data_IF_643414683017
#
_entry.id   IF_643414683017
#
_cell.length_a   1.000
_cell.length_b   1.000
_cell.length_c   1.000
_cell.angle_alpha   90.00
_cell.angle_beta   90.00
_cell.angle_gamma   90.00
#
_symmetry.space_group_name_H-M   'P 1'
#
loop_
_entity.id
_entity.type
_entity.pdbx_description
1 polymer ?
#
# COMPACT_ATOMS: atom_id res chain seq x y z
N UNK A 1 20.49 -15.79 8.77
CA UNK A 1 20.62 -14.41 9.48
C UNK A 1 20.25 -13.33 9.58
N UNK A 2 19.23 -12.97 9.24
CA UNK A 2 18.13 -11.67 8.53
C UNK A 2 18.59 -11.18 10.17
N UNK A 3 19.43 -9.58 9.88
CA UNK A 3 19.55 -8.98 10.40
C UNK A 3 18.20 -7.89 10.54
N UNK A 4 17.20 -8.38 11.47
CA UNK A 4 16.06 -7.68 11.41
C UNK A 4 16.83 -5.93 12.16
N UNK A 5 16.78 -5.22 11.18
CA UNK A 5 16.83 -4.21 11.67
C UNK A 5 15.87 -3.09 12.37
N UNK A 6 16.65 -2.51 13.84
CA UNK A 6 15.60 -1.89 14.67
C UNK A 6 14.75 -1.13 14.15
N UNK A 7 15.21 0.23 13.01
CA UNK A 7 15.06 1.04 13.27
C UNK A 7 13.66 1.05 12.09
N UNK A 8 12.53 1.17 12.30
CA UNK A 8 11.37 1.64 11.88
C UNK A 8 11.17 2.49 10.68
N UNK A 9 11.78 3.36 10.06
CA UNK A 9 12.52 3.85 8.60
C UNK A 9 13.14 2.95 8.17
N UNK A 10 13.48 1.31 8.01
CA UNK A 10 13.76 0.98 7.31
C UNK A 10 12.80 0.30 5.85
N UNK A 11 13.46 0.20 4.89
CA UNK A 11 12.27 -0.27 4.11
C UNK A 11 11.35 -1.28 3.98
N UNK A 12 12.21 -2.39 4.28
CA UNK A 12 11.67 -3.48 5.34
C UNK A 12 10.42 -3.63 5.80
N UNK A 13 10.47 -2.53 6.92
CA UNK A 13 9.10 -2.56 7.79
C UNK A 13 8.38 -1.80 7.08
N UNK A 14 8.15 -1.23 5.91
CA UNK A 14 7.60 -0.45 5.46
C UNK A 14 5.98 -0.89 4.92
N UNK A 15 4.44 -0.27 5.06
CA UNK A 15 3.47 -0.97 4.79
C UNK A 15 3.75 -1.20 3.22
N UNK A 16 3.36 -2.60 2.19
CA UNK A 16 3.07 -3.17 1.74
C UNK A 16 1.77 -3.39 0.91
N UNK A 17 1.31 -2.48 0.22
CA UNK A 17 -0.03 -2.02 -1.01
C UNK A 17 0.21 -2.43 -2.02
N UNK A 18 -1.15 -3.65 -2.36
CA UNK A 18 -1.10 -3.52 -3.74
C UNK A 18 -2.10 -2.91 -4.36
N UNK A 19 -2.56 -3.23 -6.19
CA UNK A 19 -3.37 -2.41 -6.45
C UNK A 19 -4.67 -3.70 -5.77
N UNK A 20 -4.74 -4.70 -6.46
CA UNK A 20 -5.68 -5.54 -5.87
C UNK A 20 -6.41 -5.23 -4.32
N UNK A 21 -5.50 -5.01 -3.59
CA UNK A 21 -6.47 -4.55 -2.25
C UNK A 21 -7.57 -3.55 -2.15
N UNK A 22 -7.22 -2.79 -3.12
CA UNK A 22 -8.05 -1.28 -3.24
C UNK A 22 -9.43 -1.72 -4.60
N UNK A 23 -9.19 -2.75 -5.58
CA UNK A 23 -9.86 -2.99 -6.66
C UNK A 23 -11.04 -3.61 -6.21
N UNK A 24 -11.78 -2.93 -7.05
CA UNK A 24 -13.26 -3.04 -7.04
C UNK A 24 -14.05 -4.49 -7.12
N UNK A 25 -13.55 -4.77 -8.22
CA UNK A 25 -14.07 -5.80 -8.95
C UNK A 25 -13.56 -7.02 -8.69
N UNK A 26 -12.48 -7.26 -7.88
CA UNK A 26 -11.78 -8.14 -6.91
C UNK A 26 -12.58 -8.27 -5.31
N UNK A 27 -12.99 -9.65 -5.39
CA UNK A 27 -13.52 -10.36 -4.23
C UNK A 27 -12.76 -10.40 -2.58
N UNK A 28 -12.99 -10.41 -1.84
CA UNK A 28 -11.97 -10.32 -0.89
C UNK A 28 -11.22 -11.77 -0.54
N UNK A 29 -11.68 -12.91 -1.18
CA UNK A 29 -10.95 -14.23 -1.50
C UNK A 29 -9.91 -13.73 -2.04
N UNK A 30 -9.91 -13.04 -3.50
CA UNK A 30 -9.15 -12.85 -4.34
C UNK A 30 -8.23 -11.56 -4.10
N UNK A 31 -8.06 -10.84 -2.38
CA UNK A 31 -7.10 -9.82 -1.90
C UNK A 31 -7.71 -8.87 -1.93
N UNK A 32 -8.80 -8.07 -2.14
CA UNK A 32 -9.77 -7.26 -1.64
C UNK A 32 -9.72 -7.09 0.04
N UNK A 33 -9.06 -5.59 0.20
CA UNK A 33 -9.04 -5.59 1.73
C UNK A 33 -9.85 -4.07 2.02
N UNK A 34 -10.59 -3.82 1.21
CA UNK A 34 -11.75 -2.67 1.61
C UNK A 34 -13.16 -2.88 1.44
N UNK A 35 -14.38 -2.04 1.93
CA UNK A 35 -15.71 -2.32 1.41
C UNK A 35 -15.46 -2.00 -0.17
N UNK A 36 -16.80 -2.42 -1.38
CA UNK A 36 -16.76 -2.36 -2.28
C UNK A 36 -17.58 -1.17 -2.73
N UNK A 37 -17.80 -0.13 -1.77
CA UNK A 37 -18.07 1.30 -1.87
C UNK A 37 -17.20 2.31 -2.25
N UNK A 38 -16.42 1.98 -1.36
CA UNK A 38 -14.90 2.90 -1.14
C UNK A 38 -13.85 2.36 -2.37
N UNK A 39 -13.94 0.98 -2.84
CA UNK A 39 -13.18 0.28 -3.78
C UNK A 39 -13.06 1.24 -5.10
N UNK A 40 -12.10 1.42 -5.39
CA UNK A 40 -11.98 1.80 -6.90
C UNK A 40 -11.54 1.05 -8.04
N UNK A 41 -12.16 1.11 -9.40
CA UNK A 41 -12.30 0.21 -10.03
C UNK A 41 -10.61 0.22 -11.07
N UNK A 42 -9.99 -1.09 -11.13
CA UNK A 42 -9.02 -0.81 -11.75
C UNK A 42 -7.99 0.31 -11.53
N UNK A 43 -7.57 -0.16 -9.66
CA UNK A 43 -6.49 1.38 -9.52
C UNK A 43 -4.96 0.97 -10.06
N UNK A 44 -4.46 2.19 -10.45
CA UNK A 44 -2.92 2.04 -10.94
C UNK A 44 -1.79 2.00 -9.96
N UNK A 45 -0.68 1.62 -9.96
CA UNK A 45 0.33 1.57 -9.02
C UNK A 45 0.44 2.78 -9.26
N UNK A 46 0.69 3.89 -9.82
CA UNK A 46 0.94 5.23 -10.07
C UNK A 46 -0.07 5.98 -9.58
N UNK A 47 -1.54 5.81 -9.65
CA UNK A 47 -2.41 6.74 -8.93
C UNK A 47 -2.01 6.47 -7.30
N UNK A 48 -2.21 5.17 -6.83
CA UNK A 48 -1.86 4.60 -5.61
C UNK A 48 -0.39 5.61 -5.21
N UNK A 49 0.56 5.57 -5.77
CA UNK A 49 1.70 6.31 -5.52
C UNK A 49 1.06 8.46 -5.42
N UNK A 50 0.63 8.20 -6.17
CA UNK A 50 0.03 9.81 -6.68
C UNK A 50 -0.67 10.38 -5.81
N UNK A 51 -1.91 9.69 -5.42
CA UNK A 51 -2.48 10.40 -3.90
C UNK A 51 -1.90 10.03 -2.67
N UNK A 52 -0.87 9.37 -2.58
CA UNK A 52 -0.08 8.88 -1.36
C UNK A 52 0.70 9.92 -1.15
N UNK A 53 1.76 10.64 -1.96
CA UNK A 53 2.49 11.43 -2.27
C UNK A 53 1.81 12.98 -2.16
N UNK A 54 0.82 13.01 -2.51
CA UNK A 54 -0.02 14.34 -2.57
C UNK A 54 -0.59 14.14 -1.08
N UNK A 55 -0.49 13.36 -0.13
CA UNK A 55 -1.34 13.29 1.11
C UNK A 55 0.21 13.77 1.75
N UNK A 56 1.51 13.62 0.68
CA UNK A 56 2.26 13.76 1.95
C UNK A 56 2.95 12.83 2.73
N UNK A 57 3.18 11.27 2.49
CA UNK A 57 4.03 10.41 2.65
C UNK A 57 5.08 9.99 2.10
N UNK A 58 5.57 9.31 2.82
CA UNK A 58 7.14 8.78 1.41
C UNK A 58 6.46 7.69 0.99
N UNK A 59 6.45 7.41 -0.19
CA UNK A 59 6.39 6.11 -1.13
C UNK A 59 7.33 5.65 -2.10
N UNK A 60 7.61 4.32 -2.07
CA UNK A 60 8.69 3.49 -2.42
C UNK A 60 7.59 2.50 -4.02
N UNK A 61 7.57 2.78 -4.81
CA UNK A 61 7.26 2.01 -5.88
C UNK A 61 8.55 0.44 -5.99
N UNK A 62 7.72 -0.77 -6.24
CA UNK A 62 8.43 -1.92 -6.51
C UNK A 62 7.92 -2.93 -7.60
N UNK A 63 8.90 -3.19 -8.71
CA UNK A 63 7.99 -4.34 -9.77
C UNK A 63 8.05 -5.54 -9.53
N UNK A 64 6.94 -5.63 -8.27
CA UNK A 64 6.87 -6.61 -7.59
C UNK A 64 4.93 -7.27 -7.57
N UNK A 65 5.18 -8.39 -8.36
CA UNK A 65 3.48 -8.88 -8.02
C UNK A 65 2.98 -9.46 -7.41
N UNK A 66 1.18 -8.97 -7.14
CA UNK A 66 0.57 -9.97 -6.00
C UNK A 66 0.74 -11.57 -6.03
N UNK A 67 0.89 -12.40 -5.20
CA UNK A 67 1.07 -13.76 -5.54
C UNK A 67 -0.60 -14.32 -6.05
N UNK A 68 -1.29 -13.63 -5.58
CA UNK A 68 -3.17 -14.00 -5.58
C UNK A 68 -3.24 -13.65 -6.83
N UNK A 69 -2.59 -12.65 -7.79
CA UNK A 69 -3.23 -12.35 -8.80
C UNK A 69 -3.23 -12.83 -10.07
N UNK A 70 -4.09 -13.51 -10.51
CA UNK A 70 -3.57 -14.53 -11.96
C UNK A 70 -3.03 -13.44 -13.41
N UNK A 71 -3.33 -12.47 -13.34
CA UNK A 71 -3.60 -11.31 -14.74
C UNK A 71 -2.20 -11.22 -14.16
N UNK A 72 -1.19 -10.97 -15.36
CA UNK A 72 0.32 -10.44 -15.55
C UNK A 72 0.38 -9.33 -16.28
N UNK A 73 -0.70 -8.32 -16.73
CA UNK A 73 -0.57 -7.43 -17.17
C UNK A 73 -0.08 -6.55 -16.24
N UNK A 74 0.64 -5.41 -17.23
CA UNK A 74 1.74 -4.11 -16.29
C UNK A 74 0.62 -3.35 -15.77
N UNK A 75 -0.53 -3.44 -15.72
CA UNK A 75 -1.53 -2.56 -15.10
C UNK A 75 -1.48 -2.78 -13.47
N UNK A 76 -1.71 -4.47 -13.37
CA UNK A 76 -1.50 -5.13 -11.84
C UNK A 76 -0.51 -5.24 -11.36
N UNK A 77 0.77 -5.35 -12.14
CA UNK A 77 2.16 -5.03 -12.04
C UNK A 77 2.25 -3.74 -10.72
N UNK A 78 2.99 -4.16 -9.84
CA UNK A 78 3.68 -3.32 -8.86
C UNK A 78 2.78 -3.25 -7.05
N UNK A 79 4.09 -3.02 -6.48
CA UNK A 79 4.09 -3.22 -4.96
C UNK A 79 4.71 -1.45 -4.50
N UNK A 80 3.39 -0.86 -3.92
CA UNK A 80 3.63 0.40 -3.20
C UNK A 80 3.91 0.48 -1.62
N UNK A 81 5.35 0.92 -1.33
CA UNK A 81 5.71 0.55 -0.01
C UNK A 81 5.31 2.12 0.63
N UNK A 82 5.23 2.24 1.65
CA UNK A 82 4.53 3.40 2.31
C UNK A 82 5.22 3.45 3.59
N UNK A 83 6.14 4.85 4.04
CA UNK A 83 6.68 4.63 5.34
C UNK A 83 5.51 5.11 6.63
N UNK A 84 5.50 4.24 7.24
CA UNK A 84 4.51 4.82 8.49
C UNK A 84 4.67 5.44 9.70
N UNK A 85 5.92 5.33 9.89
CA UNK A 85 6.98 5.38 10.66
C UNK A 85 8.07 6.08 10.78
N UNK A 86 8.79 7.46 11.42
CA UNK A 86 9.89 7.88 11.18
C UNK A 86 10.85 7.26 12.15
N UNK A 87 12.38 7.45 11.71
CA UNK A 87 13.41 6.79 12.08
C UNK A 87 13.36 7.05 13.88
N UNK A 88 12.55 7.74 14.35
CA UNK A 88 12.64 8.61 15.92
C UNK A 88 11.36 7.69 16.47
N UNK A 89 10.50 6.10 15.53
CA UNK A 89 9.31 5.79 15.99
C UNK A 89 8.03 6.53 15.93
N UNK A 90 8.21 8.24 15.35
CA UNK A 90 7.40 8.68 16.05
C UNK A 90 6.35 8.66 14.15
N UNK A 91 5.47 8.75 14.25
CA UNK A 91 4.09 8.52 13.18
C UNK A 91 4.51 9.66 12.10
N UNK A 92 4.82 9.35 10.94
CA UNK A 92 4.36 10.44 9.69
C UNK A 92 3.62 11.25 9.77
N UNK A 93 2.10 11.11 10.26
CA UNK A 93 1.18 11.88 9.89
C UNK A 93 0.24 11.05 11.10
N UNK A 94 -0.44 11.64 12.24
CA UNK A 94 -1.26 11.82 12.91
C UNK A 94 -2.15 10.77 12.79
N UNK A 95 -2.91 11.38 11.03
CA UNK A 95 -3.83 11.25 10.72
C UNK A 95 -4.16 9.49 10.48
N UNK A 96 -3.00 8.64 10.36
CA UNK A 96 -2.32 7.30 9.51
C UNK A 96 -1.67 6.33 10.57
N UNK A 97 -2.43 6.45 12.15
CA UNK A 97 -2.02 5.74 12.90
C UNK A 97 -2.32 4.13 13.32
N UNK A 98 -3.26 3.31 12.18
CA UNK A 98 -2.83 2.28 11.62
C UNK A 98 -2.44 1.36 11.06
N UNK A 99 -2.47 0.13 10.34
CA UNK A 99 -2.02 -0.11 9.42
C UNK A 99 -3.46 -0.67 8.36
N UNK A 100 -4.37 -0.73 8.93
CA UNK A 100 -5.43 -0.52 7.79
C UNK A 100 -5.60 1.24 7.55
N UNK A 101 -4.74 1.72 7.33
CA UNK A 101 -4.37 2.99 6.31
C UNK A 101 -5.04 3.30 4.90
N UNK A 102 -5.39 2.33 4.29
CA UNK A 102 -5.81 2.36 2.97
C UNK A 102 -7.59 2.32 3.23
N UNK A 103 -8.30 2.20 3.74
CA UNK A 103 -9.14 2.08 4.30
C UNK A 103 -9.79 3.60 4.75
N UNK A 104 -9.21 4.50 5.37
CA UNK A 104 -9.24 6.00 5.52
C UNK A 104 -9.11 7.18 4.88
N UNK A 105 -7.81 6.83 3.30
CA UNK A 105 -7.60 7.67 2.42
C UNK A 105 -8.54 7.97 1.51
N UNK A 106 -9.94 7.53 1.85
CA UNK A 106 -11.15 7.29 0.75
C UNK A 106 -11.95 8.14 1.64
N UNK A 107 -12.21 8.71 2.55
CA UNK A 107 -12.32 9.62 3.36
C UNK A 107 -12.43 11.40 3.20
#
# INVERSE_FOLDING_TARGET
MAHLTTNPADKERFLCIYPAYINSKKTLAEGRRIPAEKAVENPSCAEIRDVLTAAGLNVLVENKMYPREWNRDVQFRGRVRIQLKLEDGSLCQEKFGSSKFYIRCTE
#
